data_IF_138398625894
#
_entry.id   IF_138398625894
#
_cell.length_a   1.000
_cell.length_b   1.000
_cell.length_c   1.000
_cell.angle_alpha   90.00
_cell.angle_beta   90.00
_cell.angle_gamma   90.00
#
_symmetry.space_group_name_H-M   'P 1'
#
loop_
_entity.id
_entity.type
_entity.pdbx_description
1 polymer ?
#
# COMPACT_ATOMS: atom_id res chain seq x y z
N UNK A 1 -20.42 -24.02 15.26
CA UNK A 1 -19.64 -23.01 15.46
C UNK A 1 -19.87 -22.60 14.14
N UNK A 2 -20.28 -21.74 14.07
CA UNK A 2 -20.05 -20.89 12.25
C UNK A 2 -18.49 -20.18 12.50
N UNK A 3 -17.79 -20.70 11.57
CA UNK A 3 -16.49 -19.64 11.39
C UNK A 3 -16.50 -18.59 10.89
N UNK A 4 -16.19 -17.79 11.73
CA UNK A 4 -16.54 -16.57 11.22
C UNK A 4 -15.63 -16.06 9.91
N UNK A 5 -16.92 -16.28 8.85
CA UNK A 5 -15.85 -15.36 7.35
C UNK A 5 -15.49 -14.18 8.06
N UNK A 6 -13.76 -13.96 7.97
CA UNK A 6 -13.65 -12.90 8.31
C UNK A 6 -13.54 -11.96 7.02
N UNK A 7 -14.22 -11.22 6.75
CA UNK A 7 -14.29 -10.75 5.41
C UNK A 7 -13.46 -9.30 5.65
N UNK A 8 -12.08 -9.31 4.66
CA UNK A 8 -11.09 -8.03 5.37
C UNK A 8 -11.59 -6.83 4.49
N UNK A 9 -12.67 -7.05 4.01
CA UNK A 9 -13.28 -6.14 3.04
C UNK A 9 -13.95 -5.12 4.11
N UNK A 10 -14.58 -5.84 4.42
CA UNK A 10 -15.57 -4.54 6.01
C UNK A 10 -15.26 -4.41 6.84
N UNK A 11 -13.48 -4.64 6.83
CA UNK A 11 -12.58 -3.98 8.04
C UNK A 11 -12.26 -2.57 7.02
N UNK A 12 -12.49 -2.60 6.20
CA UNK A 12 -12.13 -1.24 4.56
C UNK A 12 -12.64 -0.46 4.42
N UNK A 13 -14.52 -0.42 4.94
CA UNK A 13 -15.45 0.25 4.10
C UNK A 13 -15.55 1.26 5.52
N UNK A 14 -14.26 1.64 6.01
CA UNK A 14 -14.60 3.25 7.31
C UNK A 14 -13.08 4.01 6.93
N UNK A 15 -13.13 3.52 5.17
CA UNK A 15 -11.79 4.57 4.57
C UNK A 15 -11.78 5.70 4.41
N UNK A 16 -11.23 6.57 5.83
CA UNK A 16 -11.05 8.35 5.75
C UNK A 16 -9.75 7.93 5.27
N UNK A 17 -8.90 7.22 5.66
CA UNK A 17 -7.48 7.18 5.84
C UNK A 17 -6.40 6.21 5.10
N UNK A 18 -7.07 5.73 3.74
CA UNK A 18 -6.36 5.01 2.64
C UNK A 18 -6.02 5.36 1.60
N UNK A 19 -4.69 5.40 1.45
CA UNK A 19 -3.79 5.71 -0.24
C UNK A 19 -3.69 4.57 -1.17
N UNK A 20 -4.16 4.38 -2.14
CA UNK A 20 -3.88 3.13 -3.13
C UNK A 20 -2.95 3.70 -4.28
N UNK A 21 -1.74 3.55 -4.85
CA UNK A 21 -1.35 3.89 -6.00
C UNK A 21 -0.99 2.32 -6.66
N UNK A 22 -1.28 2.27 -8.14
CA UNK A 22 -0.95 1.36 -8.87
C UNK A 22 -0.22 1.78 -10.09
N UNK A 23 0.93 1.63 -10.27
CA UNK A 23 1.90 1.54 -11.32
C UNK A 23 2.01 0.22 -12.25
N UNK A 24 2.51 -0.14 -13.45
CA UNK A 24 3.04 -1.07 -13.90
C UNK A 24 3.96 -1.92 -12.94
N UNK A 25 3.58 -3.29 -12.81
CA UNK A 25 4.76 -4.09 -11.90
C UNK A 25 4.61 -3.91 -10.53
N UNK A 26 3.71 -2.45 -10.28
CA UNK A 26 3.59 -2.13 -8.13
C UNK A 26 2.68 -1.95 -7.86
N UNK A 27 1.94 -2.55 -7.04
CA UNK A 27 0.93 -1.68 -5.99
C UNK A 27 1.57 -1.41 -4.92
N UNK A 28 0.55 -0.22 -4.36
CA UNK A 28 1.12 0.26 -3.43
C UNK A 28 0.42 0.48 -2.57
N UNK A 29 -0.13 -0.12 -1.71
CA UNK A 29 -1.34 0.36 -0.50
C UNK A 29 -0.78 0.47 0.84
N UNK A 30 -1.33 1.86 1.32
CA UNK A 30 -1.21 2.57 2.78
C UNK A 30 -2.19 2.92 3.25
N UNK A 31 -2.23 2.21 4.60
CA UNK A 31 -3.53 2.59 5.45
C UNK A 31 -2.78 3.05 7.17
N UNK A 32 -3.14 3.71 7.00
CA UNK A 32 -2.84 4.94 9.28
C UNK A 32 -4.21 4.61 9.41
N UNK A 33 -4.23 4.16 10.53
CA UNK A 33 -6.02 4.71 11.61
C UNK A 33 -5.19 5.69 12.36
N UNK A 34 -6.04 6.88 12.08
CA UNK A 34 -5.79 7.85 13.01
C UNK A 34 -4.87 9.27 11.76
N UNK A 35 -4.49 8.69 10.90
CA UNK A 35 -3.73 9.56 10.23
C UNK A 35 -3.98 10.59 9.73
N UNK A 36 -3.69 12.43 10.08
CA UNK A 36 -4.12 13.27 8.86
C UNK A 36 -3.85 13.02 7.28
N UNK A 37 -4.33 13.74 6.74
CA UNK A 37 -4.03 13.74 4.84
C UNK A 37 -2.62 13.81 4.50
N UNK A 38 -2.10 14.84 5.33
CA UNK A 38 -0.64 15.05 5.01
C UNK A 38 0.02 14.07 5.45
N UNK A 39 -0.10 13.31 6.55
CA UNK A 39 0.86 12.18 7.05
C UNK A 39 1.25 11.06 6.51
N UNK A 40 -0.57 10.90 5.86
CA UNK A 40 -0.80 9.72 5.01
C UNK A 40 -0.49 9.72 3.89
N UNK A 41 -0.19 11.04 3.34
CA UNK A 41 0.25 11.41 2.11
C UNK A 41 2.25 11.46 1.96
N UNK A 42 2.58 11.40 2.98
CA UNK A 42 4.12 11.85 3.36
C UNK A 42 4.51 10.16 3.49
N UNK A 43 3.75 9.55 4.35
CA UNK A 43 3.87 7.90 3.97
C UNK A 43 3.99 7.13 3.08
N UNK A 44 2.47 7.51 2.20
CA UNK A 44 2.62 6.75 0.73
C UNK A 44 3.38 6.86 0.22
N UNK A 45 4.10 8.59 -0.12
CA UNK A 45 5.27 8.87 -1.22
C UNK A 45 6.45 7.84 -1.09
N UNK A 46 6.90 8.01 0.25
CA UNK A 46 8.13 7.25 0.91
C UNK A 46 7.83 6.09 0.52
N UNK A 47 7.07 4.89 0.61
CA UNK A 47 6.31 3.91 0.56
C UNK A 47 6.31 3.57 -1.20
N UNK A 48 6.19 4.31 -1.72
CA UNK A 48 5.91 4.34 -3.59
C UNK A 48 7.44 4.57 -3.89
N UNK A 49 8.07 5.79 -3.33
CA UNK A 49 9.80 5.66 -3.41
C UNK A 49 10.25 4.36 -3.56
N UNK A 50 10.51 3.96 -2.01
CA UNK A 50 11.08 2.14 -1.94
C UNK A 50 10.94 1.28 -2.87
N UNK A 51 9.08 1.34 -3.37
CA UNK A 51 8.74 0.40 -3.72
C UNK A 51 9.51 0.38 -5.57
N UNK A 52 9.65 1.53 -6.00
CA UNK A 52 9.78 2.19 -7.10
C UNK A 52 11.80 1.58 -7.30
N UNK A 53 12.25 2.20 -6.20
CA UNK A 53 13.87 1.87 -5.95
C UNK A 53 14.12 0.36 -6.09
N UNK A 54 13.48 -0.20 -5.78
CA UNK A 54 13.55 -1.90 -5.58
C UNK A 54 13.05 -2.66 -6.53
N UNK A 55 11.85 -1.92 -7.12
CA UNK A 55 11.66 -2.36 -8.57
C UNK A 55 12.21 -2.39 -9.94
N UNK A 56 13.55 -1.06 -10.12
CA UNK A 56 14.64 -0.57 -10.64
C UNK A 56 15.83 -2.06 -10.49
N UNK A 57 16.08 -2.17 -8.99
CA UNK A 57 16.65 -2.81 -8.44
C UNK A 57 16.97 -4.63 -9.01
N UNK A 58 15.33 -4.94 -8.59
CA UNK A 58 14.71 -6.48 -9.18
C UNK A 58 15.22 -6.71 -10.82
N UNK A 59 14.70 -5.39 -11.25
CA UNK A 59 14.86 -5.89 -13.00
C UNK A 59 15.98 -5.35 -13.38
N UNK A 60 17.48 -5.24 -12.57
CA UNK A 60 18.72 -4.73 -12.72
C UNK A 60 19.19 -5.98 -12.51
N UNK A 61 19.23 -6.63 -11.41
CA UNK A 61 19.14 -8.25 -10.38
C UNK A 61 19.01 -9.12 -11.72
N UNK A 62 17.73 -8.88 -12.27
CA UNK A 62 17.35 -9.68 -13.17
C UNK A 62 17.64 -9.59 -14.43
N UNK A 63 18.78 -8.93 -14.63
CA UNK A 63 19.36 -8.60 -15.89
C UNK A 63 21.09 -9.06 -15.56
N UNK A 64 21.43 -9.31 -14.90
CA UNK A 64 22.88 -9.69 -14.88
C UNK A 64 23.00 -11.49 -14.99
#
# INVERSE_FOLDING_TARGET
>A
MSESDFDPSEFLDGADNELKTSIPGVTVTTRLADADAEELEEVHRRQLEFALDHAEDAKNASRM
#
